data_IF_677491004910
#
_entry.id   IF_677491004910
#
_cell.length_a   1.000
_cell.length_b   1.000
_cell.length_c   1.000
_cell.angle_alpha   90.00
_cell.angle_beta   90.00
_cell.angle_gamma   90.00
#
_symmetry.space_group_name_H-M   'P 1'
#
loop_
_entity.id
_entity.type
_entity.pdbx_description
1 polymer ?
#
# COMPACT_ATOMS: atom_id res chain seq x y z
N UNK A 1 -1.04 -10.24 -8.55
CA UNK A 1 0.65 -9.68 -8.91
C UNK A 1 0.58 -8.60 -8.40
N UNK A 2 1.39 -7.78 -7.28
CA UNK A 2 1.39 -6.00 -7.72
C UNK A 2 2.84 -5.81 -8.43
N UNK A 3 3.11 -4.74 -8.50
CA UNK A 3 4.03 -4.16 -9.42
C UNK A 3 5.11 -3.73 -8.49
N UNK A 4 6.34 -3.65 -9.24
CA UNK A 4 7.58 -3.53 -8.12
C UNK A 4 7.49 -2.00 -7.32
N UNK A 5 6.80 -1.28 -8.30
CA UNK A 5 6.51 0.54 -7.59
C UNK A 5 5.80 0.49 -6.43
N UNK A 6 4.73 -0.46 -6.44
CA UNK A 6 3.93 -0.19 -5.36
C UNK A 6 4.76 -1.15 -4.15
N UNK A 7 5.50 -2.13 -4.14
CA UNK A 7 6.25 -2.37 -3.57
C UNK A 7 7.35 -1.93 -2.54
N UNK A 8 7.72 -0.85 -3.31
CA UNK A 8 8.86 -0.10 -3.02
C UNK A 8 7.85 0.72 -1.94
N UNK A 9 7.24 1.50 -2.38
CA UNK A 9 6.84 2.71 -1.78
C UNK A 9 6.15 1.96 -0.52
N UNK A 10 5.36 0.93 -0.05
CA UNK A 10 4.79 0.02 0.90
C UNK A 10 6.50 -0.08 1.83
N UNK A 11 7.12 -0.47 1.07
CA UNK A 11 8.76 -0.72 2.08
C UNK A 11 8.98 0.66 2.42
N UNK A 12 8.97 1.53 1.72
CA UNK A 12 9.48 2.87 2.44
C UNK A 12 8.63 3.17 3.29
N UNK A 13 7.24 3.22 4.05
CA UNK A 13 6.66 3.62 5.05
C UNK A 13 6.56 2.19 6.05
N UNK A 14 7.50 1.18 5.89
CA UNK A 14 7.91 0.07 6.47
C UNK A 14 8.89 0.23 7.24
N UNK A 15 9.40 0.57 8.58
CA UNK A 15 10.39 0.68 9.66
C UNK A 15 11.12 -0.80 10.03
N UNK A 16 10.30 -1.74 9.86
CA UNK A 16 10.24 -3.17 10.54
C UNK A 16 10.76 -4.25 9.51
N UNK A 17 10.50 -3.61 8.41
CA UNK A 17 10.60 -4.71 7.21
C UNK A 17 12.19 -4.48 6.46
N UNK A 18 13.15 -5.44 6.71
CA UNK A 18 14.38 -5.25 6.52
C UNK A 18 14.47 -5.26 4.51
N UNK A 19 15.71 -4.87 3.69
CA UNK A 19 15.42 -4.55 2.49
C UNK A 19 15.76 -5.96 1.93
N UNK A 20 16.22 -7.02 2.67
CA UNK A 20 16.49 -8.34 2.26
C UNK A 20 15.33 -9.43 2.58
N UNK A 21 14.55 -8.65 2.93
CA UNK A 21 13.36 -9.78 3.16
C UNK A 21 12.23 -9.35 2.16
N UNK A 22 11.32 -9.99 1.91
CA UNK A 22 9.96 -10.05 1.09
C UNK A 22 8.86 -9.83 1.37
N UNK A 23 7.81 -8.84 0.87
CA UNK A 23 6.77 -8.22 1.24
C UNK A 23 6.07 -9.11 1.22
N UNK A 24 5.35 -10.50 2.25
CA UNK A 24 4.24 -10.93 1.58
C UNK A 24 3.12 -10.43 1.79
N UNK A 25 2.14 -11.00 1.23
CA UNK A 25 0.98 -10.45 0.48
C UNK A 25 0.04 -10.95 1.82
N UNK A 26 -0.08 -11.31 2.64
CA UNK A 26 -0.61 -11.65 4.09
C UNK A 26 0.07 -11.20 5.12
N UNK A 27 1.14 -10.17 4.93
CA UNK A 27 1.70 -9.80 5.87
C UNK A 27 0.72 -8.60 6.97
N UNK A 28 0.77 -8.22 8.29
CA UNK A 28 -0.31 -7.45 8.43
C UNK A 28 0.92 -5.90 8.39
N UNK A 29 0.84 -4.96 7.97
CA UNK A 29 1.37 -3.82 7.85
C UNK A 29 1.58 -2.87 8.66
N UNK A 30 0.46 -3.21 9.83
CA UNK A 30 1.11 -2.73 11.17
C UNK A 30 1.87 -3.15 12.16
N UNK A 31 2.08 -4.20 12.52
CA UNK A 31 3.03 -5.22 12.63
C UNK A 31 4.77 -5.04 12.06
N UNK A 32 4.67 -4.49 11.05
CA UNK A 32 5.69 -4.20 9.85
C UNK A 32 6.14 -2.16 10.12
N UNK A 33 5.50 -2.00 10.94
CA UNK A 33 5.40 -0.81 11.37
C UNK A 33 4.71 0.46 10.87
N UNK A 34 3.78 0.24 10.04
CA UNK A 34 2.95 1.07 9.31
C UNK A 34 2.06 2.07 10.77
N UNK A 35 2.59 3.13 10.83
CA UNK A 35 1.55 3.91 11.80
C UNK A 35 0.71 4.82 11.00
N UNK A 36 -0.42 5.83 11.72
CA UNK A 36 -0.93 6.65 11.47
C UNK A 36 -0.88 7.35 10.43
N UNK A 37 0.96 7.89 10.22
CA UNK A 37 1.56 9.01 9.54
C UNK A 37 2.19 8.49 8.78
N UNK A 38 2.47 7.04 8.84
CA UNK A 38 2.96 6.13 7.67
C UNK A 38 2.23 5.53 6.53
N UNK A 39 0.63 5.43 7.27
CA UNK A 39 -0.74 5.70 6.52
C UNK A 39 -0.88 6.58 5.38
N UNK A 40 -0.73 8.15 5.87
CA UNK A 40 -0.81 8.85 5.29
C UNK A 40 -0.01 9.01 4.30
N UNK A 41 1.41 8.77 4.75
CA UNK A 41 2.07 8.66 3.67
C UNK A 41 2.24 7.82 2.44
N UNK A 42 2.11 6.39 2.68
CA UNK A 42 1.60 5.40 1.56
C UNK A 42 0.55 6.09 0.54
N UNK A 43 -0.46 6.51 1.47
CA UNK A 43 -1.70 6.77 0.81
C UNK A 43 -1.07 8.01 -0.35
N UNK A 44 -0.66 8.98 0.52
CA UNK A 44 -0.36 10.36 -0.66
C UNK A 44 0.85 9.95 -1.57
N UNK A 45 1.93 8.66 -1.24
CA UNK A 45 2.80 8.34 -2.01
C UNK A 45 2.13 7.54 -3.82
N UNK A 46 0.89 6.69 -3.27
CA UNK A 46 0.16 5.73 -4.01
C UNK A 46 -0.20 6.84 -5.05
N UNK A 47 -1.17 7.63 -4.71
CA UNK A 47 -1.88 8.46 -5.16
C UNK A 47 -1.51 9.55 -6.01
N UNK A 48 -0.31 10.28 -5.80
CA UNK A 48 0.54 10.72 -6.71
C UNK A 48 1.33 9.83 -7.71
N UNK A 49 1.66 8.66 -7.46
CA UNK A 49 2.13 7.59 -7.94
C UNK A 49 1.45 6.61 -9.30
N UNK A 50 0.19 6.38 -9.09
CA UNK A 50 -1.16 6.14 -9.90
C UNK A 50 -1.93 6.89 -10.47
N UNK A 51 -1.66 8.09 -10.26
CA UNK A 51 -2.84 9.79 -10.40
C UNK A 51 -4.08 8.81 -10.23
N UNK A 52 -4.34 8.61 -9.12
CA UNK A 52 -5.71 8.12 -8.69
C UNK A 52 -5.73 8.74 -7.32
N UNK A 53 -7.06 8.65 -6.86
CA UNK A 53 -7.78 8.92 -5.96
C UNK A 53 -8.27 7.82 -4.46
N UNK A 54 -8.01 7.42 -3.74
CA UNK A 54 -8.92 6.67 -2.51
C UNK A 54 -9.88 7.46 -1.88
N UNK A 55 -10.95 6.60 -2.09
CA UNK A 55 -12.33 7.14 -1.81
C UNK A 55 -12.05 6.70 -0.03
N UNK A 56 -13.11 7.40 0.82
CA UNK A 56 -13.57 7.43 1.97
C UNK A 56 -13.66 5.92 2.22
N UNK A 57 -14.41 5.47 1.96
CA UNK A 57 -15.28 3.64 1.88
C UNK A 57 -13.81 2.59 1.64
N UNK A 58 -12.97 3.16 0.78
CA UNK A 58 -11.66 2.31 1.03
C UNK A 58 -10.73 2.96 1.81
N UNK A 59 -10.70 3.80 2.77
CA UNK A 59 -9.73 4.06 3.47
C UNK A 59 -10.26 3.52 4.81
N UNK A 60 -10.29 2.04 4.99
CA UNK A 60 -10.51 0.82 6.17
C UNK A 60 -9.50 0.81 6.51
N UNK A 61 -9.57 0.22 7.55
CA UNK A 61 -8.23 -0.52 8.36
C UNK A 61 -8.35 -2.15 8.07
N UNK A 62 -9.03 -2.81 7.12
CA UNK A 62 -8.74 -3.60 6.57
C UNK A 62 -7.94 -3.28 5.02
N UNK A 63 -7.96 -2.67 4.83
CA UNK A 63 -7.24 -2.04 3.24
C UNK A 63 -6.30 -1.83 3.41
N UNK A 64 -5.66 -1.05 4.51
CA UNK A 64 -4.10 -1.07 4.97
C UNK A 64 -4.14 -2.27 6.07
N UNK A 65 -4.54 -3.31 6.01
CA UNK A 65 -4.00 -4.48 7.34
C UNK A 65 -2.98 -5.42 6.65
N UNK A 66 -3.32 -5.76 4.92
CA UNK A 66 -2.27 -6.30 4.38
C UNK A 66 -1.26 -5.67 3.21
N UNK A 67 -0.99 -5.92 2.30
CA UNK A 67 -0.60 -5.59 0.79
C UNK A 67 -1.17 -5.80 -0.07
N UNK A 68 -1.88 -7.41 0.08
CA UNK A 68 -2.79 -7.64 -0.75
C UNK A 68 -4.54 -7.00 -0.54
N UNK A 69 -4.57 -6.96 -0.14
CA UNK A 69 -6.26 -5.85 0.24
C UNK A 69 -5.66 -4.67 -0.20
N UNK A 70 -4.49 -3.82 0.30
CA UNK A 70 -4.20 -2.42 -0.27
C UNK A 70 -3.86 -2.37 -1.80
N UNK A 71 -2.82 -3.45 -2.39
CA UNK A 71 -3.36 -3.56 -3.61
C UNK A 71 -4.59 -4.04 -4.66
N UNK A 72 -5.43 -4.85 -3.86
CA UNK A 72 -6.73 -4.81 -4.53
C UNK A 72 -7.04 -3.74 -4.77
N UNK A 73 -7.33 -2.86 -3.38
CA UNK A 73 -7.89 -1.26 -3.48
C UNK A 73 -7.57 -0.53 -4.64
N UNK A 74 -6.12 -0.55 -4.66
CA UNK A 74 -5.64 0.58 -5.78
C UNK A 74 -5.82 -0.17 -7.26
N UNK A 75 -5.76 -1.26 -7.47
CA UNK A 75 -6.02 -1.93 -9.17
C UNK A 75 -7.42 -1.69 -9.61
N UNK A 76 -8.47 -1.87 -8.38
CA UNK A 76 -9.44 -1.79 -9.05
C UNK A 76 -9.56 0.20 -9.50
N UNK A 77 -9.52 0.96 -8.86
CA UNK A 77 -9.03 2.27 -9.09
C UNK A 77 -8.32 2.82 -10.44
N UNK A 78 -7.12 2.48 -10.26
CA UNK A 78 -6.32 2.73 -11.55
C UNK A 78 -7.01 2.09 -12.91
N UNK A 79 -7.23 3.34 -13.74
CA UNK A 79 -7.90 2.60 -15.33
C UNK A 79 -6.35 2.66 -15.88
N UNK A 80 -6.20 0.87 -16.01
CA UNK A 80 -6.20 0.14 -16.92
C UNK A 80 -6.02 1.13 -18.09
N UNK A 81 -5.30 2.08 -18.53
CA UNK A 81 -4.92 2.76 -19.97
C UNK A 81 -5.05 1.43 -20.93
N UNK A 82 -6.29 1.76 -21.91
CA UNK A 82 -6.49 1.22 -23.41
C UNK A 82 -6.05 1.67 -24.31
#
# INVERSE_FOLDING_TARGET
MWDVKFEEMVRHCLPFLPSGEQLEADADLRDLGLDSLGTVELLSALEKGYQVRFTDEMLSMDTFATPRTLWGALSGIVPTAV
#
